data_IF_894161931585
#
_entry.id   IF_894161931585
#
_cell.length_a   1.000
_cell.length_b   1.000
_cell.length_c   1.000
_cell.angle_alpha   90.00
_cell.angle_beta   90.00
_cell.angle_gamma   90.00
#
_symmetry.space_group_name_H-M   'P 1'
#
loop_
_entity.id
_entity.type
_entity.pdbx_description
1 polymer ?
#
# COMPACT_ATOMS: atom_id res chain seq x y z
N UNK A 1 8.63 20.68 20.66
CA UNK A 1 9.75 20.00 19.48
C UNK A 1 9.15 18.92 18.70
N UNK A 2 9.35 18.78 17.48
CA UNK A 2 8.66 17.94 16.56
C UNK A 2 8.85 16.27 16.77
N UNK A 3 9.09 15.64 17.15
CA UNK A 3 9.17 14.26 17.53
C UNK A 3 9.29 13.40 16.29
N UNK A 4 8.79 12.91 15.35
CA UNK A 4 9.66 12.85 13.77
C UNK A 4 10.40 13.36 13.07
N UNK A 5 11.12 12.94 12.39
CA UNK A 5 12.32 13.72 11.37
C UNK A 5 11.95 12.87 10.13
N UNK A 6 11.25 13.67 9.07
CA UNK A 6 10.76 13.04 7.62
C UNK A 6 12.18 13.63 6.87
N UNK A 7 12.83 12.07 5.92
CA UNK A 7 13.73 12.51 4.73
C UNK A 7 12.45 12.36 3.74
N UNK A 8 12.45 12.72 2.34
CA UNK A 8 11.82 12.54 1.21
C UNK A 8 12.35 12.67 -0.31
N UNK A 9 12.41 12.23 -1.02
CA UNK A 9 12.83 11.58 -2.15
C UNK A 9 13.80 11.01 -2.95
N UNK A 10 14.64 10.82 -3.95
CA UNK A 10 14.97 10.07 -4.77
C UNK A 10 16.55 10.01 -4.82
N UNK A 11 16.79 10.56 -3.78
CA UNK A 11 18.71 10.58 -3.41
C UNK A 11 19.12 9.10 -3.38
N UNK A 12 20.16 8.36 -3.91
CA UNK A 12 20.66 7.30 -3.69
C UNK A 12 21.09 7.16 -2.22
N UNK A 13 20.86 8.00 -1.24
CA UNK A 13 21.41 7.69 0.12
C UNK A 13 19.55 7.05 0.64
N UNK A 14 18.60 8.00 0.18
CA UNK A 14 17.73 7.67 0.80
C UNK A 14 17.17 6.30 0.45
N UNK A 15 17.56 5.96 -0.60
CA UNK A 15 17.06 4.17 -1.56
C UNK A 15 17.60 3.34 -0.94
N UNK A 16 19.20 3.54 -0.25
CA UNK A 16 19.86 2.59 0.00
C UNK A 16 19.57 2.26 1.30
N UNK A 17 19.23 3.02 2.37
CA UNK A 17 18.62 3.00 3.73
C UNK A 17 17.05 2.56 3.78
N UNK A 18 16.51 2.57 2.82
CA UNK A 18 14.99 2.38 2.99
C UNK A 18 15.26 0.69 2.47
N UNK A 19 15.90 0.69 1.55
CA UNK A 19 16.45 -1.41 0.80
C UNK A 19 16.64 -1.98 1.90
N UNK A 20 17.48 -1.06 2.82
CA UNK A 20 17.66 -1.80 4.32
C UNK A 20 16.84 -2.00 5.37
N UNK A 21 16.42 -1.14 5.22
CA UNK A 21 15.39 -0.95 6.47
C UNK A 21 13.90 -1.94 5.84
N UNK A 22 13.79 -2.42 4.55
CA UNK A 22 12.64 -3.14 4.03
C UNK A 22 13.28 -4.54 4.49
N UNK A 23 14.32 -4.45 3.79
CA UNK A 23 15.09 -6.02 4.21
C UNK A 23 15.44 -6.53 5.49
N UNK A 24 15.56 -5.92 6.38
CA UNK A 24 15.57 -5.93 7.94
C UNK A 24 13.68 -6.35 7.98
N UNK A 25 12.92 -5.62 7.90
CA UNK A 25 11.31 -5.73 8.17
C UNK A 25 10.35 -6.90 6.95
N UNK A 26 10.55 -6.78 5.99
CA UNK A 26 9.75 -8.02 5.54
C UNK A 26 10.80 -9.03 5.05
N UNK A 27 12.00 -9.36 4.94
CA UNK A 27 12.73 -10.67 4.72
C UNK A 27 13.29 -10.81 6.17
N UNK A 28 13.23 -10.27 7.69
CA UNK A 28 13.29 -10.79 8.45
C UNK A 28 15.10 -11.07 8.28
N UNK A 29 15.85 -10.37 7.65
CA UNK A 29 17.08 -10.42 7.39
C UNK A 29 18.29 -9.39 7.75
N UNK A 30 19.74 -9.28 8.45
CA UNK A 30 20.15 -8.10 8.45
C UNK A 30 21.29 -8.26 6.94
N UNK A 31 21.21 -9.20 6.11
CA UNK A 31 22.02 -9.41 5.42
C UNK A 31 21.65 -9.22 3.69
N UNK A 32 21.88 -8.78 3.15
CA UNK A 32 21.54 -8.15 1.37
C UNK A 32 20.41 -6.74 1.47
N UNK A 33 19.41 -6.57 0.56
CA UNK A 33 18.57 -5.58 0.08
C UNK A 33 17.06 -6.08 -0.21
N UNK A 34 16.44 -5.59 0.37
CA UNK A 34 15.33 -5.58 -0.11
C UNK A 34 14.83 -4.65 -1.48
N UNK A 35 15.39 -4.86 -2.66
CA UNK A 35 14.94 -3.88 -3.96
C UNK A 35 14.37 -4.55 -5.22
N UNK A 36 13.74 -3.85 -5.70
CA UNK A 36 13.27 -4.02 -7.20
C UNK A 36 13.58 -2.44 -8.27
N UNK A 37 13.19 -3.14 -9.66
CA UNK A 37 13.79 -2.07 -10.33
C UNK A 37 12.58 -0.77 -10.47
N UNK A 38 12.24 -0.80 -9.51
CA UNK A 38 10.96 0.50 -8.82
C UNK A 38 11.81 1.90 -8.09
N UNK A 39 13.15 1.04 -7.67
CA UNK A 39 13.48 1.89 -6.46
C UNK A 39 14.03 2.62 -7.21
N UNK A 40 14.61 3.03 -8.27
CA UNK A 40 15.60 4.24 -8.52
C UNK A 40 14.83 5.31 -9.43
N UNK A 41 13.59 4.74 -9.55
CA UNK A 41 12.53 6.03 -10.09
C UNK A 41 11.22 6.09 -9.14
N UNK A 42 11.98 5.58 -7.97
CA UNK A 42 10.64 5.93 -7.01
C UNK A 42 11.15 7.00 -5.72
N UNK A 43 10.43 7.68 -5.26
CA UNK A 43 10.83 8.43 -4.00
C UNK A 43 10.50 7.73 -3.14
N UNK A 44 11.49 7.56 -2.05
CA UNK A 44 11.90 6.96 -1.06
C UNK A 44 11.25 7.87 0.44
N UNK A 45 10.33 7.93 1.18
CA UNK A 45 10.01 8.06 2.47
C UNK A 45 10.11 7.92 4.12
N UNK A 46 11.35 8.06 4.16
CA UNK A 46 12.14 7.88 5.46
C UNK A 46 11.90 8.54 6.82
N UNK A 47 10.77 8.13 7.80
CA UNK A 47 10.45 8.40 9.26
C UNK A 47 11.92 8.28 10.12
N UNK A 48 12.50 8.93 10.83
CA UNK A 48 13.35 8.75 12.34
C UNK A 48 12.44 9.84 13.15
N UNK A 49 12.95 8.84 14.58
CA UNK A 49 11.92 8.96 15.64
C UNK A 49 13.52 9.80 16.73
N UNK A 50 13.23 10.97 16.81
CA UNK A 50 14.23 11.87 17.74
C UNK A 50 14.41 11.58 19.01
N UNK A 51 12.93 10.91 19.51
CA UNK A 51 13.09 9.95 20.87
C UNK A 51 13.61 8.61 21.05
N UNK A 52 14.17 8.31 19.89
CA UNK A 52 14.90 6.65 19.88
C UNK A 52 16.54 7.28 19.09
N UNK A 53 17.26 8.41 19.47
CA UNK A 53 18.73 8.45 18.72
C UNK A 53 18.39 8.90 17.44
N UNK A 54 17.07 9.08 17.03
CA UNK A 54 17.26 9.37 15.16
C UNK A 54 16.78 7.78 14.64
N UNK A 55 16.75 6.82 15.26
CA UNK A 55 16.31 5.96 14.71
C UNK A 55 15.11 5.53 13.76
N UNK A 56 15.74 4.97 12.43
CA UNK A 56 14.70 4.53 11.22
C UNK A 56 13.39 3.90 11.79
N UNK A 57 12.15 4.76 11.85
CA UNK A 57 11.44 3.69 12.47
C UNK A 57 9.92 3.36 10.99
N UNK A 58 10.10 4.01 9.66
CA UNK A 58 9.04 4.01 9.24
C UNK A 58 9.12 3.98 7.85
N UNK A 59 9.33 3.44 6.67
CA UNK A 59 9.45 3.53 5.19
C UNK A 59 8.67 3.34 4.80
N UNK A 60 8.32 4.50 3.63
CA UNK A 60 7.43 4.12 2.39
C UNK A 60 7.73 4.27 1.14
N UNK A 61 7.41 4.06 -0.08
CA UNK A 61 8.00 4.20 -1.55
C UNK A 61 6.72 4.64 -2.10
N UNK A 62 6.79 5.81 -2.88
CA UNK A 62 5.81 6.98 -3.63
C UNK A 62 6.13 7.34 -5.22
N UNK A 63 5.52 6.62 -6.12
CA UNK A 63 5.90 7.42 -7.53
C UNK A 63 4.91 7.95 -7.68
N UNK A 64 5.30 9.09 -8.99
CA UNK A 64 3.92 9.87 -9.32
C UNK A 64 4.36 9.55 -10.80
N UNK A 65 3.00 9.35 -11.75
CA UNK A 65 2.93 8.79 -12.97
C UNK A 65 2.51 10.38 -13.43
N UNK A 66 2.90 10.69 -15.13
CA UNK A 66 2.30 11.60 -15.94
C UNK A 66 0.59 11.25 -16.15
N UNK A 67 0.51 10.01 -16.76
CA UNK A 67 -0.62 9.67 -17.01
C UNK A 67 -1.16 8.26 -16.26
N UNK A 68 -2.46 8.14 -15.98
CA UNK A 68 -3.13 6.71 -16.09
C UNK A 68 -2.58 5.53 -16.71
N UNK A 69 -2.37 5.63 -17.78
CA UNK A 69 -1.67 4.88 -18.72
C UNK A 69 -0.33 4.30 -18.80
N UNK A 70 0.65 5.35 -18.20
CA UNK A 70 2.12 5.13 -17.06
C UNK A 70 1.61 3.79 -16.24
N UNK A 71 0.67 3.90 -15.51
CA UNK A 71 0.09 2.71 -14.42
C UNK A 71 0.67 1.60 -14.71
N UNK A 72 0.68 1.04 -16.23
CA UNK A 72 0.80 -0.24 -16.98
C UNK A 72 2.19 -0.80 -16.55
N UNK A 73 2.95 -0.15 -16.43
CA UNK A 73 4.39 0.23 -15.62
C UNK A 73 4.78 0.36 -14.27
N UNK A 74 3.56 0.15 -13.52
CA UNK A 74 3.74 0.28 -11.81
C UNK A 74 4.00 -1.46 -11.19
N UNK A 75 4.32 -0.90 -10.19
CA UNK A 75 4.87 -2.41 -9.13
C UNK A 75 3.67 -3.54 -9.52
N UNK A 76 2.17 -2.78 -9.34
CA UNK A 76 0.63 -3.46 -8.90
C UNK A 76 0.91 -4.30 -10.61
N UNK A 77 0.92 -3.47 -11.45
CA UNK A 77 0.65 -3.93 -13.12
C UNK A 77 1.78 -5.34 -13.25
N UNK A 78 2.21 -5.60 -12.34
CA UNK A 78 3.22 -7.31 -12.70
C UNK A 78 2.14 -7.93 -12.65
N UNK A 79 1.35 -8.41 -11.37
CA UNK A 79 0.38 -8.82 -10.94
C UNK A 79 -1.40 -8.83 -10.94
N UNK A 80 -1.72 -7.38 -11.89
CA UNK A 80 -2.78 -6.82 -11.76
C UNK A 80 -3.49 -6.33 -13.33
N UNK A 81 -4.25 -6.64 -13.78
CA UNK A 81 -4.50 -5.93 -15.00
C UNK A 81 -5.40 -4.79 -14.95
N UNK A 82 -4.36 -3.97 -15.32
CA UNK A 82 -5.09 -2.19 -14.70
C UNK A 82 -5.02 -1.62 -15.51
N UNK A 83 -5.58 -2.31 -16.83
CA UNK A 83 -6.02 -1.66 -18.65
C UNK A 83 -7.31 -1.22 -18.46
N UNK A 84 -8.27 -1.25 -17.36
CA UNK A 84 -9.71 -0.88 -17.88
C UNK A 84 -9.52 0.74 -17.28
N UNK A 85 -8.05 1.12 -16.12
CA UNK A 85 -7.89 1.83 -15.22
C UNK A 85 -7.47 3.27 -15.89
N UNK A 86 -6.54 2.69 -17.49
CA UNK A 86 -5.27 3.65 -18.10
C UNK A 86 -6.43 4.84 -18.89
N UNK A 87 -7.60 4.12 -19.27
CA UNK A 87 -8.09 5.41 -20.05
C UNK A 87 -8.94 6.70 -18.37
N UNK A 88 -8.65 6.13 -17.39
CA UNK A 88 -8.74 7.28 -16.51
C UNK A 88 -8.35 8.81 -17.01
N UNK A 89 -8.88 9.99 -16.90
CA UNK A 89 -8.02 11.60 -16.57
C UNK A 89 -7.57 11.82 -15.85
N UNK A 90 -6.79 11.17 -14.84
CA UNK A 90 -6.63 12.01 -13.05
C UNK A 90 -5.02 11.51 -13.14
N UNK A 91 -4.50 12.35 -12.29
CA UNK A 91 -3.54 12.24 -11.93
C UNK A 91 -2.85 11.09 -11.32
N UNK A 92 -1.88 10.09 -10.99
CA UNK A 92 -1.87 9.54 -10.38
C UNK A 92 -0.96 8.99 -9.47
N UNK A 93 -0.74 8.51 -8.26
CA UNK A 93 0.56 8.23 -7.33
C UNK A 93 0.67 6.63 -6.61
N UNK A 94 1.32 5.98 -6.87
CA UNK A 94 1.89 4.83 -6.47
C UNK A 94 2.53 5.08 -4.89
N UNK A 95 1.54 4.41 -4.40
CA UNK A 95 2.18 4.30 -2.80
C UNK A 95 2.57 2.79 -2.74
N UNK A 96 3.46 2.04 -2.02
CA UNK A 96 4.20 0.62 -1.37
C UNK A 96 5.25 0.81 -0.80
N UNK A 97 5.57 -0.68 -0.64
CA UNK A 97 6.56 -0.74 0.61
C UNK A 97 6.60 -0.07 1.47
N UNK A 98 5.50 0.45 2.22
CA UNK A 98 4.80 0.68 3.41
C UNK A 98 5.34 -0.22 4.68
N UNK A 99 6.85 -0.05 5.55
CA UNK A 99 7.01 -0.58 6.58
C UNK A 99 7.10 -0.13 7.69
N UNK A 100 6.76 -0.89 8.98
CA UNK A 100 7.07 -0.12 10.43
C UNK A 100 7.94 -0.96 11.15
N UNK A 101 9.15 -0.25 11.82
CA UNK A 101 9.83 -1.05 12.60
C UNK A 101 8.88 -1.84 13.31
N UNK A 102 9.07 -2.85 13.77
CA UNK A 102 8.01 -3.89 14.79
C UNK A 102 8.56 -3.74 16.28
N UNK A 103 9.01 -3.33 16.74
CA UNK A 103 9.60 -2.73 17.79
C UNK A 103 9.36 -0.97 18.26
N UNK A 104 8.24 -0.57 17.24
CA UNK A 104 7.93 0.74 17.67
C UNK A 104 6.37 1.05 17.62
N UNK A 105 5.99 1.12 18.98
CA UNK A 105 4.53 1.12 19.23
C UNK A 105 3.91 2.53 19.50
N UNK A 106 4.20 3.74 19.08
CA UNK A 106 3.70 4.82 19.45
C UNK A 106 2.56 4.69 18.26
N UNK A 107 1.38 5.12 18.61
CA UNK A 107 -0.15 4.93 17.81
C UNK A 107 0.09 6.24 17.10
N UNK A 108 1.24 7.10 17.57
CA UNK A 108 1.07 8.43 15.89
C UNK A 108 2.01 8.35 15.33
N UNK A 109 3.07 7.58 15.13
CA UNK A 109 3.83 7.47 14.07
C UNK A 109 3.11 7.40 12.48
N UNK A 110 2.11 6.48 12.25
CA UNK A 110 1.36 5.80 11.28
C UNK A 110 0.13 7.24 10.94
N UNK A 111 -0.03 8.34 11.78
CA UNK A 111 -0.83 9.65 11.82
C UNK A 111 0.19 10.67 11.35
N UNK A 112 1.57 10.38 11.74
CA UNK A 112 2.24 11.28 10.85
C UNK A 112 3.19 10.76 9.55
N UNK A 113 2.77 9.98 9.40
CA UNK A 113 3.16 9.18 7.70
C UNK A 113 2.03 9.78 7.26
N UNK A 114 0.79 9.36 7.40
CA UNK A 114 -0.38 9.94 6.31
C UNK A 114 -0.88 11.05 6.24
N UNK A 115 -0.34 11.79 7.71
CA UNK A 115 -0.23 13.51 6.99
C UNK A 115 0.72 14.10 6.40
N UNK A 116 1.95 13.55 6.22
CA UNK A 116 2.18 14.11 5.55
C UNK A 116 2.56 13.55 3.61
N UNK A 117 1.93 11.80 3.91
CA UNK A 117 1.36 11.57 2.37
C UNK A 117 0.28 12.50 1.88
N UNK A 118 -0.84 13.01 2.87
CA UNK A 118 -1.65 13.92 2.55
C UNK A 118 -0.84 15.25 2.07
N UNK A 119 0.12 15.52 2.37
CA UNK A 119 0.64 17.12 2.05
C UNK A 119 1.19 16.78 0.58
N UNK A 120 1.86 15.36 0.54
CA UNK A 120 2.69 15.48 -0.66
C UNK A 120 1.41 15.02 -2.00
N UNK A 121 0.50 14.68 -1.94
CA UNK A 121 -0.86 14.22 -2.34
C UNK A 121 -1.62 15.79 -2.62
N UNK A 122 -1.90 16.60 -1.79
CA UNK A 122 -2.24 17.85 -2.39
C UNK A 122 -1.39 18.80 -2.93
N UNK A 123 0.06 18.76 -2.87
CA UNK A 123 1.08 20.01 -3.45
C UNK A 123 1.38 19.50 -4.68
N UNK A 124 0.79 17.99 -5.34
CA UNK A 124 1.16 17.59 -6.58
C UNK A 124 -0.30 17.63 -7.00
N UNK A 125 -1.21 17.77 -6.56
CA UNK A 125 -2.59 17.41 -6.87
C UNK A 125 -2.90 16.35 -7.39
N UNK A 126 -2.73 15.02 -7.00
CA UNK A 126 -2.73 13.58 -7.33
C UNK A 126 -4.61 13.59 -7.00
N UNK A 127 -4.85 13.06 -7.68
CA UNK A 127 -6.56 12.37 -7.95
C UNK A 127 -6.72 11.13 -7.73
N UNK A 128 -5.78 10.48 -8.07
CA UNK A 128 -5.81 8.69 -7.84
C UNK A 128 -4.61 8.17 -7.05
N UNK A 129 -4.76 7.76 -5.82
CA UNK A 129 -3.80 6.94 -5.01
C UNK A 129 -4.00 5.18 -5.59
N UNK A 130 -2.80 4.62 -5.67
CA UNK A 130 -3.26 3.03 -5.80
C UNK A 130 -1.82 2.41 -4.87
N UNK A 131 -2.00 1.16 -5.28
CA UNK A 131 -1.60 -0.07 -4.91
C UNK A 131 -1.04 -1.12 -4.27
N UNK A 132 -0.39 -2.17 -3.65
CA UNK A 132 -0.69 -3.31 -3.56
C UNK A 132 -0.27 -3.22 -1.57
N UNK A 133 -1.65 -3.71 -1.23
CA UNK A 133 -1.68 -4.16 0.30
C UNK A 133 -1.70 -5.24 0.72
N UNK A 134 -0.88 -5.71 1.30
CA UNK A 134 -0.29 -6.59 1.54
C UNK A 134 -0.79 -7.32 3.09
N UNK A 135 -1.64 -8.36 3.50
CA UNK A 135 -1.27 -8.65 4.71
C UNK A 135 0.13 -9.97 4.62
N UNK A 136 0.98 -10.45 6.38
CA UNK A 136 1.71 -10.84 6.54
C UNK A 136 1.32 -12.42 6.51
N UNK A 137 1.71 -13.27 6.13
CA UNK A 137 1.31 -15.09 5.91
C UNK A 137 0.25 -14.97 4.65
N UNK A 138 1.01 -15.91 3.24
CA UNK A 138 0.48 -15.81 2.36
C UNK A 138 -0.71 -16.78 2.40
N UNK A 139 -0.61 -17.85 3.19
CA UNK A 139 -2.04 -18.79 3.39
C UNK A 139 -2.51 -19.19 4.94
N UNK A 140 -2.99 -17.47 5.39
CA UNK A 140 -3.74 -17.38 6.62
C UNK A 140 -5.16 -17.45 6.35
N UNK A 141 -6.23 -18.21 6.87
CA UNK A 141 -7.59 -18.22 6.51
C UNK A 141 -8.14 -17.06 7.19
N UNK A 142 -7.26 -16.29 8.29
CA UNK A 142 -7.93 -14.77 8.89
C UNK A 142 -8.10 -13.70 7.87
N UNK A 143 -6.95 -14.14 6.86
CA UNK A 143 -7.19 -12.82 5.71
C UNK A 143 -8.17 -12.94 5.02
N UNK A 144 -8.76 -14.13 5.08
CA UNK A 144 -9.91 -14.25 3.95
C UNK A 144 -10.83 -13.34 4.34
N UNK A 145 -11.33 -14.37 6.69
CA UNK A 145 -11.96 -13.42 7.17
C UNK A 145 -12.15 -12.03 7.29
N UNK A 146 -10.90 -11.20 7.36
CA UNK A 146 -10.84 -9.89 7.18
C UNK A 146 -11.47 -9.19 5.73
N UNK A 147 -10.58 -9.98 4.55
CA UNK A 147 -11.48 -9.50 3.07
C UNK A 147 -12.47 -9.88 2.61
N UNK A 148 -13.23 -10.59 3.53
CA UNK A 148 -14.95 -11.15 3.02
C UNK A 148 -15.66 -9.86 4.28
N UNK A 149 -14.77 -9.33 5.30
CA UNK A 149 -15.79 -8.31 5.91
C UNK A 149 -15.78 -7.03 5.68
N UNK A 150 -15.40 -6.64 4.31
CA UNK A 150 -15.33 -5.63 3.56
C UNK A 150 -16.61 -5.51 3.25
N UNK A 151 -17.04 -4.10 2.81
CA UNK A 151 -18.39 -3.56 2.91
C UNK A 151 -18.52 -4.03 1.22
N UNK A 152 -19.44 -4.34 0.30
CA UNK A 152 -19.92 -4.44 -0.87
C UNK A 152 -19.73 -3.17 -1.62
N UNK A 153 -19.89 -2.01 -0.98
CA UNK A 153 -19.16 -0.35 -1.99
C UNK A 153 -17.42 -0.21 -1.27
N UNK A 154 -16.59 -1.36 -0.76
CA UNK A 154 -15.38 -1.62 -0.79
C UNK A 154 -14.79 -2.36 -1.55
N UNK A 155 -15.45 -3.23 -2.39
CA UNK A 155 -14.68 -3.98 -3.68
C UNK A 155 -15.47 -3.14 -4.95
N UNK A 156 -13.89 -3.24 -6.03
CA UNK A 156 -13.99 -2.73 -7.26
C UNK A 156 -15.21 -3.18 -8.14
N UNK A 157 -16.37 -1.98 -8.50
CA UNK A 157 -17.70 -1.94 -9.22
C UNK A 157 -16.82 -2.76 -10.61
N UNK A 158 -17.70 -3.26 -11.49
CA UNK A 158 -17.63 -3.76 -12.86
C UNK A 158 -17.08 -2.64 -13.63
N UNK A 159 -17.33 -1.22 -13.35
CA UNK A 159 -17.06 -0.08 -14.53
C UNK A 159 -15.30 -0.05 -13.60
N UNK A 160 -14.84 -0.08 -13.04
CA UNK A 160 -12.97 -0.42 -12.67
C UNK A 160 -13.09 -1.40 -12.28
N UNK A 161 -13.29 -2.77 -12.99
CA UNK A 161 -12.96 -4.31 -12.27
C UNK A 161 -11.18 -4.65 -12.69
N UNK A 162 -10.58 -4.85 -11.97
CA UNK A 162 -9.36 -5.03 -12.27
C UNK A 162 -9.26 -6.25 -12.74
N UNK A 163 -8.56 -7.31 -13.86
CA UNK A 163 -8.75 -8.22 -13.45
C UNK A 163 -6.89 -9.37 -13.25
N UNK A 164 -7.78 -10.36 -13.54
CA UNK A 164 -6.44 -11.27 -12.52
C UNK A 164 -5.43 -11.47 -13.39
N UNK A 165 -4.03 -11.32 -13.56
CA UNK A 165 -3.11 -11.53 -14.29
C UNK A 165 -2.05 -12.72 -13.72
N UNK A 166 -1.73 -12.58 -12.38
CA UNK A 166 -1.16 -13.70 -11.88
C UNK A 166 -2.03 -15.03 -11.50
N UNK A 167 -1.33 -16.03 -11.82
CA UNK A 167 -1.59 -17.51 -11.86
C UNK A 167 -2.00 -18.10 -10.72
N UNK A 168 -1.40 -17.31 -9.15
CA UNK A 168 -2.07 -17.46 -8.25
C UNK A 168 -2.92 -16.76 -7.04
N UNK A 169 -4.15 -16.78 -7.20
CA UNK A 169 -4.73 -15.91 -6.92
C UNK A 169 -6.24 -16.83 -6.01
N UNK A 170 -6.53 -15.77 -4.99
CA UNK A 170 -7.72 -15.97 -4.29
C UNK A 170 -8.78 -15.37 -4.95
N UNK A 171 -9.86 -15.87 -4.86
CA UNK A 171 -11.00 -15.30 -5.08
C UNK A 171 -11.91 -14.96 -3.90
N UNK A 172 -11.60 -13.57 -3.70
CA UNK A 172 -12.50 -13.15 -2.63
C UNK A 172 -14.42 -13.30 -2.50
N UNK A 173 -14.75 -13.29 -3.68
CA UNK A 173 -16.42 -13.33 -3.95
C UNK A 173 -16.57 -14.84 -3.64
N UNK A 174 -15.63 -15.73 -3.79
CA UNK A 174 -16.31 -16.93 -4.16
C UNK A 174 -16.11 -17.73 -3.05
N UNK A 175 -15.53 -17.00 -2.02
CA UNK A 175 -15.23 -18.03 -0.49
C UNK A 175 -15.88 -17.26 0.78
N UNK A 176 -16.94 -16.60 0.51
CA UNK A 176 -17.75 -15.92 1.44
C UNK A 176 -18.13 -17.04 2.41
N UNK A 177 -17.52 -17.18 3.46
CA UNK A 177 -17.93 -17.48 5.02
C UNK A 177 -18.50 -16.95 5.85
N UNK A 178 -19.46 -17.37 6.60
CA UNK A 178 -20.75 -16.72 7.05
C UNK A 178 -20.08 -15.10 8.09
N UNK A 179 -21.31 -14.37 8.35
CA UNK A 179 -20.89 -13.74 9.06
C UNK A 179 -20.36 -13.26 10.67
N UNK A 180 -18.80 -12.62 10.07
CA UNK A 180 -18.00 -12.92 11.08
C UNK A 180 -17.59 -11.37 11.47
N UNK A 181 -17.76 -11.59 13.19
CA UNK A 181 -17.64 -9.90 13.79
C UNK A 181 -16.79 -8.88 13.38
N UNK A 182 -17.62 -8.10 12.88
CA UNK A 182 -16.71 -7.22 12.27
C UNK A 182 -15.63 -6.27 12.22
N UNK A 183 -15.64 -6.19 13.85
CA UNK A 183 -14.75 -5.52 14.45
C UNK A 183 -13.46 -6.03 14.51
N UNK A 184 -13.27 -7.43 14.67
CA UNK A 184 -12.42 -8.39 15.08
C UNK A 184 -11.57 -8.43 13.35
N UNK A 185 -11.94 -8.92 12.49
CA UNK A 185 -11.96 -8.38 11.19
C UNK A 185 -11.31 -7.21 10.68
N UNK A 186 -11.79 -5.84 11.32
CA UNK A 186 -11.12 -4.79 10.99
C UNK A 186 -9.72 -4.48 11.47
N UNK A 187 -8.93 -5.52 12.97
CA UNK A 187 -8.00 -5.51 13.24
C UNK A 187 -6.81 -5.98 12.44
N UNK A 188 -6.90 -7.15 11.94
CA UNK A 188 -5.87 -7.90 10.68
C UNK A 188 -5.94 -7.13 9.53
N UNK A 189 -6.68 -5.61 9.40
CA UNK A 189 -6.31 -5.10 8.14
C UNK A 189 -4.90 -4.64 8.10
N UNK A 190 -4.12 -4.60 6.95
CA UNK A 190 -2.65 -3.50 7.11
C UNK A 190 -2.85 -2.56 7.27
N UNK A 191 -1.85 -1.81 7.96
CA UNK A 191 -2.31 -0.23 8.48
C UNK A 191 -2.24 0.68 6.62
N UNK A 192 -1.89 0.43 5.98
CA UNK A 192 -1.96 1.08 4.63
C UNK A 192 -3.38 0.75 4.04
N UNK A 193 -3.87 -0.36 3.92
CA UNK A 193 -5.33 -0.62 3.17
C UNK A 193 -6.25 -0.28 4.42
N UNK A 194 -6.01 -0.01 6.10
CA UNK A 194 -6.79 0.94 6.24
C UNK A 194 -7.05 2.62 5.98
N UNK A 195 -5.55 2.58 6.01
CA UNK A 195 -5.36 4.30 5.25
C UNK A 195 -6.51 4.38 4.00
N UNK A 196 -6.07 3.62 3.05
CA UNK A 196 -6.87 3.85 1.81
C UNK A 196 -8.64 3.54 2.08
N UNK A 197 -9.20 2.65 3.04
CA UNK A 197 -10.41 2.69 3.29
C UNK A 197 -11.19 3.50 3.66
N UNK A 198 -10.10 4.28 5.13
CA UNK A 198 -10.59 5.68 5.71
C UNK A 198 -10.92 7.19 4.83
N UNK A 199 -10.09 6.86 3.43
CA UNK A 199 -10.36 7.15 1.96
C UNK A 199 -11.12 7.34 1.57
N UNK A 200 -12.10 6.09 1.80
CA UNK A 200 -13.13 5.52 0.60
C UNK A 200 -12.65 4.68 0.01
N UNK A 201 -11.54 4.69 -0.36
CA UNK A 201 -10.61 3.49 -1.10
C UNK A 201 -11.34 2.01 -1.37
N UNK A 202 -11.13 1.49 -2.17
CA UNK A 202 -11.42 0.18 -2.91
C UNK A 202 -10.35 -1.12 -2.84
N UNK A 203 -10.75 -1.95 -2.94
CA UNK A 203 -9.97 -3.00 -3.22
C UNK A 203 -10.21 -4.30 -4.39
N UNK A 204 -9.87 -4.55 -4.68
CA UNK A 204 -9.83 -6.01 -6.20
C UNK A 204 -10.65 -6.99 -5.52
N UNK A 205 -11.37 -7.70 -6.48
CA UNK A 205 -12.47 -8.85 -6.01
C UNK A 205 -11.32 -10.37 -5.72
N UNK A 206 -10.38 -10.61 -5.63
CA UNK A 206 -8.97 -11.03 -5.90
C UNK A 206 -8.09 -10.41 -5.28
N UNK A 207 -7.19 -11.60 -4.16
CA UNK A 207 -5.76 -11.39 -3.88
C UNK A 207 -4.60 -12.24 -4.22
N UNK A 208 -3.75 -11.66 -4.69
CA UNK A 208 -1.99 -12.58 -5.15
C UNK A 208 -1.97 -12.93 -3.94
N UNK A 209 -1.11 -13.96 -4.36
CA UNK A 209 -0.67 -14.82 -3.32
C UNK A 209 1.18 -14.72 -3.83
N UNK A 210 2.07 -13.82 -2.99
CA UNK A 210 2.84 -13.40 -2.95
C UNK A 210 3.84 -14.79 -1.87
N UNK A 211 5.04 -15.72 -2.72
CA UNK A 211 5.21 -16.68 -2.16
C UNK A 211 7.24 -15.56 -1.63
N UNK A 212 7.25 -14.93 -2.34
CA UNK A 212 8.40 -14.58 -1.99
C UNK A 212 8.45 -14.04 -0.53
N UNK A 213 8.06 -13.08 -0.55
CA UNK A 213 7.71 -11.97 0.49
C UNK A 213 6.65 -12.81 1.97
N UNK A 214 6.48 -13.49 1.50
CA UNK A 214 5.10 -14.73 2.06
C UNK A 214 4.04 -13.99 2.63
N UNK A 215 3.17 -12.88 1.06
CA UNK A 215 2.12 -12.59 1.76
C UNK A 215 1.06 -12.24 0.77
N UNK A 216 -0.61 -12.53 1.17
CA UNK A 216 -1.26 -11.93 0.36
C UNK A 216 -2.11 -10.94 0.14
N UNK A 217 -1.43 -10.25 -1.19
CA UNK A 217 -2.28 -8.83 -1.09
C UNK A 217 -3.00 -8.86 -2.20
N UNK A 218 -3.81 -7.50 -2.21
CA UNK A 218 -4.98 -6.72 -3.05
C UNK A 218 -4.21 -5.62 -3.63
N UNK A 219 -5.16 -5.56 -4.80
CA UNK A 219 -4.94 -4.04 -5.40
C UNK A 219 -5.66 -3.13 -5.01
N UNK A 220 -5.19 -2.15 -4.78
CA UNK A 220 -5.78 -1.14 -4.02
C UNK A 220 -5.84 0.13 -4.32
N UNK A 221 -7.11 1.11 -4.41
CA UNK A 221 -6.91 2.35 -4.99
C UNK A 221 -8.17 3.51 -4.20
N UNK A 222 -7.78 5.06 -4.45
CA UNK A 222 -8.87 6.02 -4.24
C UNK A 222 -8.13 6.45 -5.30
N UNK A 223 -10.11 7.15 -5.29
CA UNK A 223 -10.17 8.06 -6.23
C UNK A 223 -10.78 9.22 -5.54
N UNK A 224 -10.26 10.46 -5.80
CA UNK A 224 -9.88 11.95 -4.85
C UNK A 224 -10.68 12.58 -5.75
N UNK A 225 -11.01 12.84 -6.74
CA UNK A 225 -12.01 13.40 -7.35
C UNK A 225 -13.28 12.89 -7.42
N UNK A 226 -13.60 11.58 -7.03
CA UNK A 226 -15.28 11.42 -6.56
C UNK A 226 -15.46 11.91 -5.45
N UNK A 227 -14.46 12.18 -4.32
CA UNK A 227 -14.83 12.71 -3.45
C UNK A 227 -15.06 14.30 -3.03
N UNK A 228 -14.91 14.66 -4.28
CA UNK A 228 -15.55 16.58 -4.67
C UNK A 228 -16.31 16.75 -4.55
N UNK A 229 -17.42 16.05 -4.57
CA UNK A 229 -19.07 15.80 -5.09
C UNK A 229 -19.54 15.57 -4.08
N UNK A 230 -19.31 16.76 -2.57
CA UNK A 230 -19.74 16.71 -1.15
C UNK A 230 -20.02 18.64 -0.70
#
# INVERSE_FOLDING_TARGET
MIRYRIEFGQSEANRLKAQKFRQKVFRVSEDGMDEDKYDSISEHCLIFDKKSNDKLVLVFRSRTFSSMEDILYSYPAQYYDLTKLSALRVRPMEIGRLCVNPHTSDPFLLLVAFKYLRSIVSSRQVDFIFGCTSFAGADNPQHLAALNSLEKNQIASSSFQIKKKSSEVLDIKKKLIGTQDSKKANNLLPPLLRFYLSLGGRVSDHAVIDKDLDTLHVFTYVNLKEKKIH
#
